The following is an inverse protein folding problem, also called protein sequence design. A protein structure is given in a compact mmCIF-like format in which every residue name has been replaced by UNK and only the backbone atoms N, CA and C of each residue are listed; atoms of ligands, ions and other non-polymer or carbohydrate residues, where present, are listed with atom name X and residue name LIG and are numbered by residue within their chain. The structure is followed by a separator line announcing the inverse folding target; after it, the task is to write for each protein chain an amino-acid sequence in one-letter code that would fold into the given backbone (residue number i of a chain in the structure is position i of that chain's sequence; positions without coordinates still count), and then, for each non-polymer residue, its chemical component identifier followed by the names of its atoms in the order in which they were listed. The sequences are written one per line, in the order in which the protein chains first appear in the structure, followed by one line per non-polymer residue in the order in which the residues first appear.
data_IF_281119834222
#
_entry.id   IF_281119834222
#
_cell.length_a   1.000
_cell.length_b   1.000
_cell.length_c   1.000
_cell.angle_alpha   90.00
_cell.angle_beta   90.00
_cell.angle_gamma   90.00
#
_symmetry.space_group_name_H-M   'P 1'
#
loop_
_entity.id
_entity.type
_entity.pdbx_description
1 polymer ?
#
# COMPACT_ATOMS: atom_id res chain seq x y z
N UNK A 1 -0.33 -16.63 -3.09
CA UNK A 1 0.28 -16.53 -1.53
C UNK A 1 1.46 -15.22 -1.80
N UNK A 2 1.47 -14.54 -2.52
CA UNK A 2 2.21 -13.29 -2.51
C UNK A 2 0.87 -12.30 -1.86
N UNK A 3 -0.41 -12.44 -1.63
CA UNK A 3 -1.06 -11.57 -1.19
C UNK A 3 -1.20 -11.93 0.74
N UNK A 4 -1.04 -13.03 0.84
CA UNK A 4 -0.94 -13.76 2.55
C UNK A 4 0.31 -13.29 3.12
N UNK A 5 1.22 -12.90 2.43
CA UNK A 5 2.28 -11.95 3.08
C UNK A 5 2.50 -10.92 2.94
N UNK A 6 1.07 -10.26 3.12
CA UNK A 6 0.38 -8.75 3.39
C UNK A 6 0.02 -8.94 4.86
N UNK A 7 -0.97 -10.13 5.27
CA UNK A 7 -1.58 -10.03 6.39
C UNK A 7 -0.53 -9.54 7.50
N UNK A 8 -1.13 -8.94 8.26
CA UNK A 8 -0.83 -7.99 10.04
C UNK A 8 -0.72 -7.28 9.74
N UNK A 9 0.73 -6.62 10.85
CA UNK A 9 0.55 -5.11 10.98
C UNK A 9 2.10 -4.66 10.76
N UNK A 10 2.00 -3.42 9.67
CA UNK A 10 2.78 -3.19 8.89
C UNK A 10 3.32 -1.41 9.90
N UNK A 11 4.28 -0.46 9.90
CA UNK A 11 4.35 0.30 10.08
C UNK A 11 5.90 0.88 9.66
N UNK A 12 6.36 2.44 9.19
CA UNK A 12 7.59 2.57 8.71
C UNK A 12 7.30 3.96 8.23
N UNK A 13 8.55 5.10 7.80
CA UNK A 13 8.94 6.04 7.18
C UNK A 13 8.24 5.77 5.46
N UNK A 14 7.80 6.92 4.87
CA UNK A 14 7.79 7.55 3.97
C UNK A 14 8.14 8.55 3.65
N UNK A 15 8.40 8.98 2.40
CA UNK A 15 8.87 10.31 1.92
C UNK A 15 8.42 10.84 0.50
N UNK A 16 7.62 11.69 0.41
CA UNK A 16 7.11 12.23 -1.40
C UNK A 16 8.73 12.91 -1.68
N UNK A 17 9.02 12.18 -3.17
CA UNK A 17 10.36 12.19 -3.84
C UNK A 17 10.31 13.61 -4.61
N UNK A 18 9.19 13.66 -5.42
CA UNK A 18 8.99 14.28 -6.21
C UNK A 18 7.47 15.56 -6.45
N UNK A 19 7.47 16.39 -7.04
CA UNK A 19 6.88 17.60 -6.91
C UNK A 19 6.56 18.18 -5.81
N UNK A 20 5.55 19.22 -6.04
CA UNK A 20 5.36 20.65 -4.86
C UNK A 20 5.83 20.27 -3.72
N UNK A 21 5.30 19.12 -3.36
CA UNK A 21 5.71 18.52 -1.82
C UNK A 21 6.94 18.23 -1.64
N UNK A 22 7.85 17.36 -2.01
CA UNK A 22 9.19 17.06 -1.98
C UNK A 22 10.18 17.23 -1.02
N UNK A 23 10.13 16.21 -0.20
CA UNK A 23 10.39 16.26 1.25
C UNK A 23 9.60 15.87 2.50
N UNK A 24 8.49 15.94 2.04
CA UNK A 24 7.59 15.46 3.06
C UNK A 24 7.85 14.68 3.46
N UNK A 25 7.89 13.99 4.70
CA UNK A 25 8.36 12.93 5.27
C UNK A 25 6.99 12.40 6.47
N UNK A 26 6.85 10.93 6.43
CA UNK A 26 5.52 10.87 7.17
C UNK A 26 5.70 9.37 7.35
N UNK A 27 5.15 9.21 8.32
CA UNK A 27 5.10 7.54 9.30
C UNK A 27 3.30 7.08 8.81
N UNK A 28 3.52 5.73 8.10
CA UNK A 28 2.32 4.90 8.03
C UNK A 28 2.40 3.50 8.92
N UNK A 29 1.22 3.38 9.49
CA UNK A 29 0.52 1.84 10.34
C UNK A 29 -0.46 1.94 9.83
N UNK A 30 -0.45 0.50 9.06
CA UNK A 30 -1.42 -0.27 8.14
C UNK A 30 -1.72 -1.80 8.83
N UNK A 31 -2.75 -2.08 8.55
CA UNK A 31 -3.27 -3.16 9.10
C UNK A 31 -3.39 -3.68 7.75
N UNK A 32 -2.99 -4.85 7.30
CA UNK A 32 -3.05 -6.02 5.93
C UNK A 32 -3.79 -7.15 6.90
N UNK A 33 -4.89 -7.29 5.63
CA UNK A 33 -5.73 -8.38 5.66
C UNK A 33 -6.37 -9.16 3.96
N UNK A 34 -6.56 -9.98 4.22
CA UNK A 34 -6.99 -10.84 2.68
C UNK A 34 -8.69 -10.39 3.02
N UNK A 35 -9.60 -10.34 2.17
CA UNK A 35 -10.70 -10.28 1.86
C UNK A 35 -11.64 -11.41 1.97
N UNK A 36 -12.10 -11.33 2.28
CA UNK A 36 -13.16 -12.46 2.55
C UNK A 36 -13.72 -13.13 0.91
N UNK A 37 -13.59 -14.55 0.91
CA UNK A 37 -13.82 -15.12 -0.49
C UNK A 37 -13.52 -14.79 -1.53
N UNK A 38 -12.33 -13.81 -1.15
CA UNK A 38 -11.38 -13.27 -2.18
C UNK A 38 -9.84 -13.29 -2.36
N UNK A 39 -9.23 -13.72 -3.88
CA UNK A 39 -8.21 -13.79 -3.74
C UNK A 39 -7.66 -12.60 -3.80
N UNK A 40 -6.98 -11.68 -2.63
CA UNK A 40 -6.83 -9.90 -2.69
C UNK A 40 -5.97 -9.77 -1.93
N UNK A 41 -5.80 -8.60 -1.35
CA UNK A 41 -5.39 -7.80 0.30
C UNK A 41 -6.20 -6.94 0.63
N UNK A 42 -6.45 -6.40 1.41
CA UNK A 42 -6.54 -4.59 1.96
C UNK A 42 -5.05 -4.60 2.77
N UNK A 43 -5.28 -3.00 2.52
CA UNK A 43 -3.83 -2.18 3.60
C UNK A 43 -4.89 -1.29 4.08
N UNK A 44 -4.77 -1.29 5.25
CA UNK A 44 -6.23 -0.07 6.12
C UNK A 44 -5.25 0.60 7.77
N UNK A 45 -5.25 1.60 7.41
CA UNK A 45 -4.95 2.43 8.51
C UNK A 45 -4.81 3.67 8.35
N UNK A 46 -3.72 4.55 9.11
CA UNK A 46 -3.31 6.10 8.62
C UNK A 46 -1.58 6.32 8.19
N UNK A 47 -1.63 7.73 7.79
CA UNK A 47 0.11 7.95 7.69
C UNK A 47 -0.28 9.00 8.07
N UNK A 48 1.01 9.80 9.01
CA UNK A 48 1.19 10.76 9.91
C UNK A 48 2.34 11.86 9.34
N UNK A 49 1.65 12.85 9.27
CA UNK A 49 2.88 13.84 8.95
C UNK A 49 2.53 15.05 10.27
N UNK A 50 3.70 15.23 10.72
CA UNK A 50 4.04 16.15 11.81
C UNK A 50 2.63 15.78 12.86
N UNK A 51 1.80 16.82 13.32
CA UNK A 51 0.76 16.48 14.01
C UNK A 51 -0.67 16.00 13.10
N UNK A 52 -0.67 15.94 11.70
CA UNK A 52 -1.75 15.52 11.21
C UNK A 52 -1.77 14.17 11.20
N UNK A 53 -2.40 13.40 10.89
CA UNK A 53 -3.18 12.03 10.91
C UNK A 53 -4.34 11.71 9.31
N UNK A 54 -3.41 11.29 8.38
CA UNK A 54 -4.53 10.96 7.29
C UNK A 54 -4.87 9.53 6.87
N UNK A 55 -6.25 9.09 7.30
CA UNK A 55 -6.29 7.75 6.73
C UNK A 55 -6.04 7.00 5.54
N UNK A 56 -5.53 6.00 4.99
CA UNK A 56 -4.94 5.58 4.20
C UNK A 56 -5.56 3.89 4.09
N UNK A 57 -6.16 3.72 2.57
CA UNK A 57 -6.93 2.65 2.34
C UNK A 57 -6.43 1.74 1.04
N UNK A 58 -5.97 0.57 0.91
CA UNK A 58 -6.03 0.10 -0.54
C UNK A 58 -6.38 -1.72 -0.19
N UNK A 59 -8.03 -1.46 -1.32
CA UNK A 59 -7.82 -2.75 -1.41
C UNK A 59 -8.36 -3.21 -2.51
N UNK A 60 -7.47 -4.46 -2.84
CA UNK A 60 -7.18 -5.07 -4.44
C UNK A 60 -7.85 -6.43 -4.40
N UNK A 61 -8.78 -6.83 -5.26
CA UNK A 61 -9.19 -8.31 -5.39
C UNK A 61 -8.98 -8.67 -6.96
N UNK A 62 -8.53 -10.28 -7.07
CA UNK A 62 -8.60 -10.18 -8.10
C UNK A 62 -9.94 -10.53 -9.11
N UNK A 63 -10.41 -10.30 -10.24
CA UNK A 63 -11.08 -9.92 -11.44
C UNK A 63 -10.82 -10.89 -12.22
N UNK A 64 -11.05 -12.56 -12.45
CA UNK A 64 -10.67 -12.98 -14.10
C UNK A 64 -8.89 -13.02 -13.15
N UNK A 65 -8.80 -12.96 -15.33
CA UNK A 65 -7.00 -12.86 -15.27
C UNK A 65 -6.32 -11.85 -14.68
N UNK A 66 -7.33 -10.45 -14.07
CA UNK A 66 -6.71 -8.93 -14.05
C UNK A 66 -6.73 -8.84 -12.23
N UNK A 67 -6.56 -7.99 -11.69
CA UNK A 67 -6.64 -7.10 -10.34
C UNK A 67 -7.51 -5.96 -10.63
N UNK A 68 -8.44 -5.67 -9.55
CA UNK A 68 -9.32 -4.33 -9.17
C UNK A 68 -9.51 -3.99 -8.25
N UNK A 69 -10.02 -2.64 -7.52
CA UNK A 69 -10.01 -2.52 -6.08
C UNK A 69 -9.87 -1.10 -6.12
N UNK A 70 -9.70 -0.44 -4.89
CA UNK A 70 -9.90 0.81 -4.26
C UNK A 70 -8.78 1.48 -3.82
N UNK A 71 -8.25 2.45 -3.69
CA UNK A 71 -7.08 2.96 -2.85
C UNK A 71 -8.02 4.51 -2.48
N UNK A 72 -8.14 4.69 -1.02
CA UNK A 72 -8.32 6.24 -0.94
C UNK A 72 -9.77 6.37 -0.90
N UNK A 73 -10.64 5.45 -0.90
CA UNK A 73 -12.26 4.84 -1.24
C UNK A 73 -12.60 5.30 -3.25
N UNK A 74 -11.31 4.87 -4.07
CA UNK A 74 -11.45 4.98 -4.87
C UNK A 74 -11.66 6.55 -5.71
N UNK A 75 -12.06 6.29 -7.28
CA UNK A 75 -12.19 7.70 -7.69
C UNK A 75 -13.50 8.09 -7.66
N UNK A 76 -14.78 7.69 -7.58
CA UNK A 76 -15.83 8.54 -7.06
C UNK A 76 -15.81 9.06 -5.40
N UNK A 77 -14.78 8.52 -4.52
CA UNK A 77 -14.19 9.51 -3.30
C UNK A 77 -13.20 10.08 -3.40
N UNK A 78 -12.37 10.33 -2.94
CA UNK A 78 -11.11 10.84 -2.97
C UNK A 78 -9.77 10.06 -3.44
N UNK A 79 -9.86 9.17 -3.46
CA UNK A 79 -8.84 8.46 -3.76
C UNK A 79 -8.74 7.97 -5.37
N UNK A 80 -7.77 6.83 -6.03
CA UNK A 80 -8.00 5.95 -6.56
C UNK A 80 -8.49 4.93 -7.63
N UNK A 81 -8.58 4.48 -8.48
CA UNK A 81 -9.40 3.30 -8.73
C UNK A 81 -8.06 2.45 -9.28
N UNK A 82 -8.07 1.07 -8.69
CA UNK A 82 -7.30 -0.08 -9.21
C UNK A 82 -7.97 -0.43 -10.63
N UNK A 83 -7.07 -0.42 -11.48
CA UNK A 83 -7.74 -0.75 -12.85
C UNK A 83 -7.41 -2.47 -13.72
N UNK A 84 -5.95 -2.11 -13.16
CA UNK A 84 -4.86 -3.11 -13.59
C UNK A 84 -4.06 -3.59 -12.51
N UNK A 85 -3.68 -5.13 -12.70
CA UNK A 85 -2.43 -5.48 -11.65
C UNK A 85 -1.91 -7.31 -12.62
N UNK A 86 -0.45 -7.07 -11.96
CA UNK A 86 0.35 -8.45 -12.15
C UNK A 86 0.83 -8.47 -10.60
N UNK A 87 1.24 -9.93 -10.45
CA UNK A 87 1.91 -10.46 -9.26
C UNK A 87 2.96 -11.43 -9.73
N UNK A 88 4.24 -11.08 -9.49
CA UNK A 88 5.66 -11.76 -9.86
C UNK A 88 6.17 -11.91 -8.90
N UNK A 89 6.23 -13.14 -8.44
CA UNK A 89 6.86 -13.94 -6.91
C UNK A 89 6.73 -13.14 -5.75
N UNK A 90 7.92 -12.43 -5.83
CA UNK A 90 7.19 -11.22 -3.92
C UNK A 90 6.87 -9.98 -4.31
N UNK A 91 6.70 -9.07 -5.24
CA UNK A 91 5.96 -8.04 -5.96
C UNK A 91 4.76 -8.06 -6.87
N UNK A 92 3.95 -7.16 -6.30
CA UNK A 92 2.88 -6.35 -6.81
C UNK A 92 2.56 -5.62 -7.74
N UNK A 93 2.60 -5.17 -9.09
CA UNK A 93 2.56 -3.83 -9.94
C UNK A 93 0.73 -3.60 -10.21
N UNK A 94 0.45 -2.33 -9.55
CA UNK A 94 -0.60 -2.36 -10.04
C UNK A 94 -1.32 -0.88 -10.30
N UNK A 95 -2.02 -1.07 -11.53
CA UNK A 95 -2.39 0.32 -12.66
C UNK A 95 -3.10 1.58 -11.77
N UNK A 96 -3.14 2.55 -11.27
CA UNK A 96 -3.89 3.57 -11.04
C UNK A 96 -4.50 4.16 -11.90
N UNK A 97 -5.73 4.53 -12.03
CA UNK A 97 -6.67 5.63 -12.60
C UNK A 97 -7.40 6.18 -11.83
N UNK A 98 -7.72 7.79 -12.22
CA UNK A 98 -8.69 8.53 -11.80
C UNK A 98 -8.63 9.49 -12.57
N UNK A 99 -9.52 9.85 -13.77
CA UNK A 99 -9.75 11.06 -14.75
C UNK A 99 -8.69 11.00 -15.15
N UNK A 100 -7.63 12.03 -15.12
CA UNK A 100 -6.56 12.50 -16.01
C UNK A 100 -5.50 11.66 -15.18
N UNK A 101 -5.05 11.55 -13.82
CA UNK A 101 -4.77 10.92 -13.34
C UNK A 101 -4.15 9.80 -13.71
N UNK A 102 -3.23 9.32 -14.19
CA UNK A 102 -2.63 7.42 -14.52
C UNK A 102 -1.32 7.39 -13.93
N UNK A 103 -1.52 6.35 -13.33
CA UNK A 103 -0.45 5.96 -12.04
C UNK A 103 -0.48 4.07 -12.09
N UNK A 104 0.90 4.08 -11.04
CA UNK A 104 1.24 2.84 -10.57
C UNK A 104 1.82 2.68 -9.76
N UNK A 105 1.27 1.43 -8.81
CA UNK A 105 1.57 1.02 -7.31
C UNK A 105 2.68 -0.05 -7.56
N UNK A 106 3.70 -0.11 -7.06
CA UNK A 106 4.63 -1.14 -6.97
C UNK A 106 4.81 -1.28 -5.51
N UNK A 107 4.00 -2.98 -5.24
CA UNK A 107 4.71 -3.03 -3.75
C UNK A 107 5.41 -4.37 -3.61
N UNK A 108 6.96 -4.44 -3.19
CA UNK A 108 7.62 -5.44 -2.70
C UNK A 108 7.99 -6.09 -1.60
N UNK A 109 7.21 -7.28 -1.32
CA UNK A 109 8.01 -7.82 0.08
C UNK A 109 9.34 -8.45 0.14
N UNK A 110 9.98 -7.48 0.71
CA UNK A 110 12.08 -7.72 0.21
C UNK A 110 12.26 -8.98 1.32
N UNK A 111 11.92 -9.28 2.36
CA UNK A 111 11.74 -10.22 3.51
C UNK A 111 10.04 -10.92 4.23
N UNK A 112 10.26 -11.39 5.08
CA UNK A 112 9.55 -11.54 5.90
C UNK A 112 8.70 -10.51 6.77
N UNK A 113 9.35 -9.31 6.90
CA UNK A 113 9.42 -8.49 8.27
C UNK A 113 9.26 -6.85 7.16
N UNK A 114 9.89 -7.18 5.98
CA UNK A 114 9.95 -5.76 5.14
C UNK A 114 9.11 -5.57 3.63
N UNK A 115 8.33 -4.25 3.95
CA UNK A 115 7.80 -4.37 2.52
C UNK A 115 8.36 -2.83 1.94
N UNK A 116 8.47 -2.92 0.77
CA UNK A 116 8.86 -1.83 0.09
C UNK A 116 7.64 -1.27 -0.90
N UNK A 117 6.97 0.04 -1.06
CA UNK A 117 5.88 0.76 -1.57
C UNK A 117 6.45 2.06 -2.67
N UNK A 118 6.20 2.09 -3.92
CA UNK A 118 6.37 3.11 -4.58
C UNK A 118 5.08 3.28 -5.14
N UNK A 119 4.92 4.58 -5.28
CA UNK A 119 3.68 5.11 -5.90
C UNK A 119 4.10 5.75 -7.28
N UNK A 120 3.78 5.99 -8.35
CA UNK A 120 4.46 6.73 -9.68
C UNK A 120 3.20 7.15 -10.44
N UNK A 121 3.53 8.47 -10.80
CA UNK A 121 2.43 9.09 -11.79
C UNK A 121 2.97 9.22 -13.13
N UNK A 122 2.09 8.68 -13.94
CA UNK A 122 2.35 9.05 -15.44
C UNK A 122 2.37 10.37 -15.94
N UNK A 123 3.72 11.03 -16.08
CA UNK A 123 4.11 12.47 -16.73
C UNK A 123 4.43 12.30 -18.10
N UNK A 124 3.79 12.51 -18.96
CA UNK A 124 3.70 12.37 -20.29
C UNK A 124 3.91 11.18 -20.53
N UNK A 125 4.99 10.64 -21.16
CA UNK A 125 5.38 8.98 -21.44
C UNK A 125 6.16 7.64 -20.32
N UNK A 126 6.36 8.66 -19.30
CA UNK A 126 7.02 8.15 -18.09
C UNK A 126 6.90 8.61 -16.80
N UNK A 127 7.16 6.89 -16.55
CA UNK A 127 6.82 6.79 -14.59
C UNK A 127 7.55 7.47 -13.96
N UNK A 128 7.04 8.74 -13.02
CA UNK A 128 7.39 9.32 -12.26
C UNK A 128 7.38 9.01 -10.73
N UNK A 129 8.31 8.45 -9.98
CA UNK A 129 8.17 7.97 -8.34
C UNK A 129 7.97 9.14 -7.99
N UNK A 130 6.46 9.53 -6.95
CA UNK A 130 6.17 10.39 -6.44
C UNK A 130 6.27 10.47 -4.69
N UNK A 131 6.17 8.52 -4.29
CA UNK A 131 6.27 8.39 -2.95
C UNK A 131 6.94 7.31 -2.76
N UNK A 132 7.36 7.24 -2.19
CA UNK A 132 8.23 5.80 -0.97
C UNK A 132 8.17 5.63 -0.10
N UNK A 133 7.87 4.23 0.70
CA UNK A 133 7.65 3.90 1.66
C UNK A 133 8.51 2.65 1.94
N UNK A 134 8.87 2.73 3.70
CA UNK A 134 9.60 1.21 3.75
C UNK A 134 8.81 1.10 4.92
N UNK A 135 7.89 -0.37 4.61
CA UNK A 135 7.06 -0.58 5.93
C UNK A 135 8.02 -1.57 6.69
N UNK A 136 7.90 -1.74 7.76
CA UNK A 136 8.71 -2.86 8.90
C UNK A 136 7.46 -3.36 9.21
N UNK A 137 7.58 -4.81 9.79
CA UNK A 137 6.26 -5.90 9.96
C UNK A 137 6.43 -5.11 12.04
N UNK A 138 5.00 -4.75 12.68
CA UNK A 138 5.30 -4.82 13.76
C UNK A 138 4.57 -5.68 14.78
N UNK A 139 3.56 -6.98 14.34
CA UNK A 139 2.96 -7.67 14.97
C UNK A 139 3.71 -8.79 15.57
N UNK A 140 5.05 -8.74 15.41
CA UNK A 140 6.27 -9.25 16.97
C UNK A 140 6.23 -9.04 18.04
N UNK A 141 4.98 -7.91 18.80
CA UNK A 141 4.87 -7.91 20.32
C UNK A 141 4.00 -8.01 20.53
N UNK A 142 3.32 -9.12 21.16
CA UNK A 142 2.69 -9.22 22.51
C UNK A 142 2.20 -10.77 22.39
N UNK A 143 3.83 -11.75 22.73
CA UNK A 143 3.37 -12.92 23.81
C UNK A 143 4.59 -13.02 25.00
N UNK A 144 4.49 -12.10 25.78
CA UNK A 144 5.75 -11.90 26.54
C UNK A 144 5.01 -10.90 27.62
N UNK A 145 4.31 -11.66 28.90
CA UNK A 145 3.64 -11.53 29.97
C UNK A 145 1.84 -11.65 29.98
N UNK A 146 2.10 -13.05 30.35
CA UNK A 146 0.90 -13.85 30.83
C UNK A 146 1.45 -14.97 31.61
N UNK A 147 2.82 -14.93 31.83
CA UNK A 147 2.58 -16.08 33.42
C UNK A 147 1.81 -15.42 33.98
N UNK A 148 -0.12 -16.23 34.32
CA UNK A 148 -0.81 -16.06 35.46
C UNK A 148 -1.04 -17.79 35.94
N UNK A 149 -0.08 -17.52 37.24
CA UNK A 149 -0.44 -18.99 38.11
C UNK A 149 -1.20 -19.91 38.43
#
# INVERSE_FOLDING_TARGET
QFFQTIEGQWSGPGEIVAGKYKGTKFVCTLAGTTPDNAVGMTLDGSCRVGVFSQPMKATVTRVGSNYSGKFNDGAEGKGLNVTSGSVTGNKVVLGLNRKELNGAMLARVADKNTMNVTVSVRVEKELVPVIGMSLKRIDNIAVGSIAKN
#
